data_IF_065119225987
#
_entry.id   IF_065119225987
#
_cell.length_a   1.000
_cell.length_b   1.000
_cell.length_c   1.000
_cell.angle_alpha   90.00
_cell.angle_beta   90.00
_cell.angle_gamma   90.00
#
_symmetry.space_group_name_H-M   'P 1'
#
loop_
_entity.id
_entity.type
_entity.pdbx_description
1 polymer ?
#
# COMPACT_ATOMS: atom_id res chain seq x y z
N UNK A 1 -22.49 -1.23 -25.31
CA UNK A 1 -22.90 -1.40 -24.10
C UNK A 1 -23.20 -0.52 -23.55
N UNK A 2 -24.31 -0.48 -23.33
CA UNK A 2 -25.06 -0.15 -22.44
C UNK A 2 -24.35 0.52 -20.41
N UNK A 3 -24.31 1.21 -19.95
CA UNK A 3 -23.81 1.57 -18.33
C UNK A 3 -24.49 0.10 -17.71
N UNK A 4 -23.94 -0.11 -16.67
CA UNK A 4 -24.31 -1.45 -16.24
C UNK A 4 -23.74 -2.80 -16.85
N UNK A 5 -23.77 -3.04 -18.13
CA UNK A 5 -23.69 -3.98 -18.79
C UNK A 5 -22.33 -5.08 -18.55
N UNK A 6 -22.23 -6.14 -18.06
CA UNK A 6 -21.51 -7.03 -18.15
C UNK A 6 -21.41 -8.08 -19.43
N UNK A 7 -19.85 -8.36 -20.02
CA UNK A 7 -19.67 -9.27 -20.21
C UNK A 7 -18.92 -9.86 -19.27
N UNK A 8 -18.60 -11.53 -19.67
CA UNK A 8 -17.54 -12.48 -18.82
C UNK A 8 -17.56 -13.80 -19.93
N UNK A 9 -15.67 -13.92 -19.90
CA UNK A 9 -15.30 -15.27 -20.04
C UNK A 9 -15.06 -16.05 -19.60
N UNK A 10 -14.84 -17.28 -18.86
CA UNK A 10 -14.38 -18.32 -18.17
C UNK A 10 -13.44 -18.96 -18.97
N UNK A 11 -11.96 -19.16 -18.89
CA UNK A 11 -11.12 -19.82 -19.22
C UNK A 11 -11.35 -21.30 -18.26
N UNK A 12 -10.58 -22.23 -19.34
CA UNK A 12 -10.73 -23.95 -18.57
C UNK A 12 -9.69 -24.29 -17.73
N UNK A 13 -8.56 -23.34 -17.41
CA UNK A 13 -7.82 -23.37 -16.19
C UNK A 13 -8.60 -22.27 -14.90
N UNK A 14 -9.33 -22.16 -14.86
CA UNK A 14 -10.44 -21.48 -13.95
C UNK A 14 -10.05 -19.34 -13.69
N UNK A 15 -9.53 -18.72 -14.66
CA UNK A 15 -9.42 -17.84 -14.75
C UNK A 15 -10.71 -16.79 -15.63
N UNK A 16 -11.40 -16.14 -15.22
CA UNK A 16 -12.27 -15.27 -15.23
C UNK A 16 -11.98 -14.13 -15.58
N UNK A 17 -12.56 -13.51 -16.86
CA UNK A 17 -12.22 -11.90 -17.52
C UNK A 17 -13.77 -11.44 -17.28
N UNK A 18 -13.74 -10.57 -16.81
CA UNK A 18 -14.92 -9.38 -17.00
C UNK A 18 -14.62 -8.45 -17.21
N UNK A 19 -15.64 -7.73 -18.41
CA UNK A 19 -15.77 -6.56 -18.71
C UNK A 19 -16.99 -5.72 -18.48
N UNK A 20 -16.34 -4.76 -17.57
CA UNK A 20 -18.10 -3.81 -17.01
C UNK A 20 -18.07 -2.52 -17.82
N UNK A 21 -18.84 -1.83 -18.33
CA UNK A 21 -19.09 -0.66 -18.81
C UNK A 21 -20.01 0.24 -17.48
N UNK A 22 -18.93 1.10 -17.26
CA UNK A 22 -19.11 1.91 -16.48
C UNK A 22 -19.07 3.37 -17.29
N UNK A 23 -18.76 4.66 -16.79
CA UNK A 23 -18.60 6.27 -17.68
C UNK A 23 -17.64 5.39 -19.51
N UNK A 24 -16.28 4.45 -18.39
CA UNK A 24 -15.80 3.73 -19.66
C UNK A 24 -15.89 2.04 -19.01
N UNK A 25 -15.12 1.35 -20.30
CA UNK A 25 -15.53 -0.08 -20.03
C UNK A 25 -13.97 -0.39 -18.92
N UNK A 26 -14.41 -0.96 -17.70
CA UNK A 26 -12.86 -1.12 -17.24
C UNK A 26 -13.50 -2.99 -17.46
N UNK A 27 -11.87 -3.36 -17.01
CA UNK A 27 -11.76 -5.04 -17.25
C UNK A 27 -10.94 -5.34 -16.04
N UNK A 28 -11.44 -6.69 -16.14
CA UNK A 28 -10.93 -7.34 -14.99
C UNK A 28 -10.35 -8.88 -14.80
N UNK A 29 -9.30 -9.35 -14.45
CA UNK A 29 -8.86 -10.66 -14.42
C UNK A 29 -8.67 -11.06 -13.33
N UNK A 30 -9.42 -12.42 -12.84
CA UNK A 30 -9.45 -13.18 -11.29
C UNK A 30 -9.80 -14.34 -11.59
N UNK A 31 -9.26 -15.15 -10.74
CA UNK A 31 -8.86 -16.81 -10.44
C UNK A 31 -10.06 -16.98 -9.11
N UNK A 32 -10.94 -16.08 -8.93
CA UNK A 32 -11.29 -16.27 -7.38
C UNK A 32 -12.99 -15.99 -7.21
N UNK A 33 -13.27 -15.15 -8.42
CA UNK A 33 -15.03 -14.91 -8.48
C UNK A 33 -15.12 -15.58 -9.36
N UNK A 34 -16.95 -15.88 -8.92
CA UNK A 34 -17.90 -16.32 -9.67
C UNK A 34 -18.65 -15.04 -10.48
N UNK A 35 -19.99 -15.54 -11.08
CA UNK A 35 -20.55 -13.97 -12.06
C UNK A 35 -21.35 -13.60 -10.96
N UNK A 36 -21.45 -12.71 -10.24
CA UNK A 36 -22.42 -12.49 -8.71
C UNK A 36 -22.06 -11.07 -9.12
N UNK A 37 -23.24 -10.70 -8.97
CA UNK A 37 -23.28 -9.17 -9.36
C UNK A 37 -24.08 -8.23 -8.26
N UNK A 38 -23.77 -7.42 -8.07
CA UNK A 38 -24.34 -6.18 -7.12
C UNK A 38 -24.48 -5.01 -7.65
N UNK A 39 -25.51 -4.68 -6.71
CA UNK A 39 -26.27 -2.95 -6.92
C UNK A 39 -25.24 -1.88 -6.42
N UNK A 40 -24.41 -1.19 -7.25
CA UNK A 40 -23.63 0.40 -6.80
C UNK A 40 -24.32 1.53 -6.95
N UNK A 41 -24.64 2.29 -5.82
CA UNK A 41 -25.43 3.45 -5.63
C UNK A 41 -24.29 4.18 -6.56
N UNK A 42 -24.22 5.27 -7.48
CA UNK A 42 -23.33 5.65 -8.36
C UNK A 42 -24.26 7.46 -8.09
N UNK A 43 -23.25 8.61 -7.98
CA UNK A 43 -23.73 9.79 -7.98
C UNK A 43 -23.24 10.29 -9.57
N UNK A 44 -24.30 10.56 -10.43
CA UNK A 44 -24.10 11.51 -11.76
C UNK A 44 -23.35 12.56 -11.58
N UNK A 45 -22.62 13.71 -12.20
CA UNK A 45 -22.48 15.01 -12.52
C UNK A 45 -23.75 15.84 -12.11
N UNK A 46 -24.89 15.78 -12.79
CA UNK A 46 -26.30 16.36 -11.73
C UNK A 46 -26.26 16.10 -10.47
N UNK A 47 -25.58 15.77 -9.57
CA UNK A 47 -26.08 15.08 -8.47
C UNK A 47 -26.75 14.33 -8.17
N UNK A 48 -27.59 13.72 -9.06
CA UNK A 48 -28.52 12.73 -8.89
C UNK A 48 -27.97 11.36 -8.70
N UNK A 49 -28.17 10.28 -7.56
CA UNK A 49 -28.36 9.32 -7.42
C UNK A 49 -29.00 8.23 -8.18
N UNK A 50 -28.15 6.96 -8.40
CA UNK A 50 -28.35 5.94 -9.80
C UNK A 50 -28.43 4.59 -9.14
N UNK A 51 -28.70 3.36 -9.23
CA UNK A 51 -28.48 2.27 -8.82
C UNK A 51 -28.16 1.60 -10.04
N UNK A 52 -26.39 1.37 -10.01
CA UNK A 52 -25.56 0.50 -11.54
C UNK A 52 -25.37 -0.91 -10.98
N UNK A 53 -26.00 -1.83 -11.70
CA UNK A 53 -25.30 -3.39 -11.07
C UNK A 53 -24.08 -3.57 -11.85
N UNK A 54 -23.16 -4.21 -11.26
CA UNK A 54 -21.46 -4.04 -11.42
C UNK A 54 -20.86 -5.68 -10.69
N UNK A 55 -20.09 -5.98 -11.28
CA UNK A 55 -19.93 -7.20 -10.89
C UNK A 55 -19.21 -7.32 -9.40
N UNK A 56 -19.29 -8.23 -8.71
CA UNK A 56 -18.87 -8.36 -7.14
C UNK A 56 -17.30 -7.67 -7.12
N UNK A 57 -16.58 -8.28 -8.00
CA UNK A 57 -15.19 -7.97 -8.13
C UNK A 57 -15.07 -6.29 -8.04
N UNK A 58 -15.67 -5.28 -8.40
CA UNK A 58 -15.81 -3.92 -8.88
C UNK A 58 -15.78 -3.87 -6.80
N UNK A 59 -16.54 -4.54 -6.19
CA UNK A 59 -17.09 -4.18 -4.98
C UNK A 59 -15.63 -4.28 -4.55
N UNK A 60 -14.68 -5.49 -4.44
CA UNK A 60 -13.48 -6.17 -4.05
C UNK A 60 -12.38 -5.43 -4.20
N UNK A 61 -12.75 -5.25 -5.37
CA UNK A 61 -11.31 -4.25 -5.88
C UNK A 61 -11.52 -3.26 -4.85
N UNK A 62 -12.49 -2.51 -5.03
CA UNK A 62 -12.52 -0.46 -4.66
C UNK A 62 -12.29 -0.66 -3.02
N UNK A 63 -12.82 -2.42 -2.44
CA UNK A 63 -12.48 -2.20 -1.32
C UNK A 63 -11.11 -2.43 -0.59
N UNK A 64 -10.14 -3.03 -1.46
CA UNK A 64 -9.17 -3.14 -1.09
C UNK A 64 -7.58 -2.34 -1.56
N UNK A 65 -8.33 -1.59 -2.79
CA UNK A 65 -7.39 -1.28 -3.28
C UNK A 65 -6.82 0.21 -2.01
N UNK A 66 -7.47 1.03 -1.77
CA UNK A 66 -7.15 1.86 -0.62
C UNK A 66 -5.93 1.79 -0.12
N UNK A 67 -5.18 0.28 0.20
CA UNK A 67 -3.85 0.36 1.15
C UNK A 67 -2.97 1.53 0.55
N UNK A 68 -2.63 1.00 -0.83
CA UNK A 68 -1.25 1.70 -1.73
C UNK A 68 -1.91 3.05 -1.65
N UNK A 69 -3.15 3.36 -1.95
CA UNK A 69 -3.22 5.06 -2.19
C UNK A 69 -2.95 5.40 -0.90
N UNK A 70 -3.44 4.89 0.36
CA UNK A 70 -2.60 5.59 1.52
C UNK A 70 -1.46 5.72 1.98
N UNK A 71 -1.12 4.95 1.35
CA UNK A 71 0.72 4.68 1.66
C UNK A 71 1.31 6.06 0.63
N UNK A 72 1.10 6.36 -0.41
CA UNK A 72 1.02 7.40 -1.73
C UNK A 72 0.73 8.28 -0.88
N UNK A 73 -0.55 8.74 -0.75
CA UNK A 73 -1.11 10.16 -0.20
C UNK A 73 0.32 10.48 1.17
N UNK A 74 0.43 9.46 2.85
CA UNK A 74 1.77 10.03 3.09
C UNK A 74 2.88 10.10 3.01
N UNK A 75 3.28 9.23 1.98
CA UNK A 75 4.33 9.84 1.09
C UNK A 75 4.29 11.01 0.43
N UNK A 76 3.68 11.42 0.13
CA UNK A 76 3.53 12.63 -0.80
C UNK A 76 3.04 13.89 0.01
N UNK A 77 2.20 14.09 1.08
CA UNK A 77 2.10 14.96 1.99
C UNK A 77 3.42 15.41 2.40
N UNK A 78 4.49 14.69 3.37
CA UNK A 78 6.04 14.37 3.41
C UNK A 78 6.97 14.50 2.63
N UNK A 79 7.08 14.38 1.39
CA UNK A 79 7.89 13.87 0.43
C UNK A 79 9.33 15.19 0.75
N UNK A 80 10.46 13.90 0.99
CA UNK A 80 11.91 14.61 1.12
C UNK A 80 12.52 14.58 0.76
N UNK A 81 12.26 14.91 -1.03
CA UNK A 81 12.94 14.52 -2.02
C UNK A 81 14.49 15.27 -1.66
N UNK A 82 15.82 14.62 -2.14
CA UNK A 82 16.88 15.91 -1.56
C UNK A 82 17.46 15.39 -2.55
N UNK A 83 18.26 16.56 -3.24
CA UNK A 83 19.02 16.36 -4.08
C UNK A 83 20.67 16.30 -3.62
N UNK A 84 21.04 14.57 -4.79
CA UNK A 84 22.01 14.47 -4.65
C UNK A 84 22.55 13.85 -5.51
N UNK A 85 23.77 14.32 -5.83
CA UNK A 85 24.45 13.64 -6.70
C UNK A 85 24.77 11.85 -7.31
N UNK A 86 24.76 11.60 -5.86
CA UNK A 86 24.67 10.21 -6.28
C UNK A 86 23.12 9.41 -5.91
N UNK A 87 22.99 8.71 -6.84
CA UNK A 87 21.46 7.95 -7.19
C UNK A 87 21.21 6.87 -5.76
N UNK A 88 22.06 6.35 -5.22
CA UNK A 88 21.84 5.32 -4.47
C UNK A 88 21.12 5.94 -2.91
N UNK A 89 21.38 7.62 -3.25
CA UNK A 89 21.00 8.15 -2.12
C UNK A 89 19.01 8.34 -2.12
N UNK A 90 18.96 8.32 -3.25
CA UNK A 90 17.38 8.09 -3.78
C UNK A 90 16.26 7.06 -3.08
N UNK A 91 17.21 5.94 -3.04
CA UNK A 91 16.81 4.17 -3.06
C UNK A 91 17.11 4.44 -1.36
N UNK A 92 18.35 4.88 -0.50
CA UNK A 92 18.38 4.76 0.83
C UNK A 92 17.32 5.73 1.07
N UNK A 93 17.09 7.03 1.17
CA UNK A 93 15.61 7.57 1.67
C UNK A 93 14.15 7.32 1.62
N UNK A 94 14.07 6.64 0.27
CA UNK A 94 12.94 6.05 -0.27
C UNK A 94 12.68 4.68 0.93
N UNK A 95 13.78 3.92 1.51
CA UNK A 95 13.22 3.06 1.83
C UNK A 95 13.28 3.10 3.51
N UNK A 96 14.26 4.43 3.76
CA UNK A 96 13.56 5.14 5.24
C UNK A 96 12.27 5.85 4.96
N UNK A 97 11.47 6.46 4.29
CA UNK A 97 10.30 6.56 4.17
C UNK A 97 8.99 5.77 4.48
N UNK A 98 10.04 4.25 3.81
CA UNK A 98 8.87 4.03 3.63
C UNK A 98 8.92 2.86 4.80
N UNK A 99 9.92 2.78 5.73
CA UNK A 99 10.07 2.37 6.67
C UNK A 99 8.66 3.03 7.80
N UNK A 100 9.17 4.30 7.75
CA UNK A 100 8.27 5.21 8.85
C UNK A 100 7.12 5.22 8.42
N UNK A 101 6.30 4.91 7.20
CA UNK A 101 4.69 5.29 6.67
C UNK A 101 4.33 3.34 7.43
N UNK A 102 5.20 2.57 6.69
CA UNK A 102 4.91 1.33 7.62
C UNK A 102 4.69 1.47 9.49
N UNK A 103 5.68 1.64 9.76
CA UNK A 103 5.56 1.79 11.57
C UNK A 103 4.53 2.58 11.74
N UNK A 104 3.83 4.06 11.11
CA UNK A 104 2.87 4.97 11.21
C UNK A 104 1.98 4.27 11.29
N UNK A 105 1.39 3.11 9.93
CA UNK A 105 0.55 2.47 9.85
C UNK A 105 -0.09 1.66 10.99
N UNK A 106 0.98 0.88 11.85
CA UNK A 106 1.12 0.03 12.81
C UNK A 106 0.66 0.23 13.73
N UNK A 107 1.16 2.17 13.97
CA UNK A 107 0.92 2.75 15.39
C UNK A 107 -0.57 2.76 15.34
N UNK A 108 -0.84 2.98 14.19
CA UNK A 108 -2.46 3.57 14.19
C UNK A 108 -3.45 2.72 14.34
N UNK A 109 -3.32 1.70 13.57
CA UNK A 109 -3.89 0.57 13.79
C UNK A 109 -4.16 -0.77 15.13
N UNK A 110 -2.43 -0.22 15.96
CA UNK A 110 -2.53 -0.92 17.71
C UNK A 110 -3.16 0.52 18.97
N UNK A 111 -3.13 1.39 18.27
CA UNK A 111 -3.55 2.22 18.99
C UNK A 111 -4.15 2.93 19.11
N UNK A 112 -5.10 2.82 17.90
CA UNK A 112 -6.24 3.51 17.57
C UNK A 112 -6.88 4.58 17.66
N UNK A 113 -5.51 5.89 18.44
CA UNK A 113 -6.04 7.00 18.94
C UNK A 113 -5.08 7.98 17.50
N UNK A 114 -6.09 8.81 17.34
CA UNK A 114 -5.90 10.64 16.24
C UNK A 114 -4.81 10.84 16.32
N UNK A 115 -3.46 10.40 16.20
CA UNK A 115 -2.22 11.39 16.10
C UNK A 115 -2.36 11.28 14.55
N UNK A 116 -1.32 12.56 14.26
CA UNK A 116 -1.06 13.22 12.99
C UNK A 116 -0.22 12.39 12.87
N UNK A 117 -0.24 12.19 11.30
CA UNK A 117 1.78 11.72 10.83
C UNK A 117 2.30 12.32 11.11
N UNK A 118 2.66 13.80 10.93
CA UNK A 118 3.19 14.85 11.61
C UNK A 118 3.75 14.51 12.33
N UNK A 119 2.88 14.62 13.60
CA UNK A 119 3.09 14.10 15.26
C UNK A 119 4.11 13.46 15.40
N UNK A 120 3.57 12.30 15.07
CA UNK A 120 4.43 10.75 15.13
C UNK A 120 5.69 11.03 14.64
N UNK A 121 5.97 11.34 13.25
CA UNK A 121 7.69 11.98 12.90
C UNK A 121 7.65 12.67 14.00
N UNK A 122 7.51 13.85 14.50
CA UNK A 122 8.09 14.07 15.48
C UNK A 122 8.75 13.77 16.80
N UNK A 123 7.48 12.85 16.85
CA UNK A 123 8.11 11.94 18.26
C UNK A 123 8.90 11.28 18.22
N UNK A 124 9.08 10.42 17.12
CA UNK A 124 10.43 9.69 16.61
C UNK A 124 11.69 10.94 16.26
N UNK A 125 11.55 11.58 15.48
CA UNK A 125 12.73 12.16 15.46
C UNK A 125 13.24 12.55 16.53
N UNK A 126 12.66 13.03 17.77
CA UNK A 126 13.23 13.79 19.17
C UNK A 126 13.90 12.34 19.44
N UNK A 127 12.90 11.32 19.93
CA UNK A 127 13.38 10.03 20.21
C UNK A 127 14.65 9.47 19.24
N UNK A 128 14.64 9.79 18.53
CA UNK A 128 16.25 9.46 17.92
C UNK A 128 17.72 10.37 18.26
N UNK A 129 17.40 11.61 17.93
CA UNK A 129 17.87 12.47 18.71
C UNK A 129 17.97 12.54 19.99
N UNK A 130 17.06 12.26 21.09
CA UNK A 130 17.67 11.95 22.45
C UNK A 130 18.16 10.55 22.70
N UNK A 131 18.17 9.59 22.31
CA UNK A 131 19.02 8.15 22.21
C UNK A 131 20.49 8.72 21.26
N UNK A 132 20.68 9.41 20.25
CA UNK A 132 21.89 10.22 20.43
C UNK A 132 22.94 10.57 20.88
N UNK A 133 22.54 11.47 22.07
CA UNK A 133 23.65 11.72 23.08
C UNK A 133 25.10 11.00 23.39
N UNK A 134 26.24 11.27 23.35
CA UNK A 134 26.84 10.54 23.27
C UNK A 134 27.19 10.19 24.46
N UNK A 135 26.94 8.62 24.50
CA UNK A 135 27.76 8.07 25.43
C UNK A 135 29.18 8.23 25.86
N UNK A 136 29.36 8.73 26.94
CA UNK A 136 31.00 9.38 27.26
C UNK A 136 32.14 7.86 26.17
N UNK A 137 32.65 8.53 25.54
CA UNK A 137 33.66 7.36 24.41
C UNK A 137 34.30 6.59 25.75
N UNK A 138 34.24 5.17 25.81
CA UNK A 138 34.74 4.52 26.66
C UNK A 138 36.64 4.49 26.06
N UNK A 139 37.40 5.21 26.44
CA UNK A 139 38.71 5.21 26.22
C UNK A 139 38.83 3.68 26.38
N UNK A 140 39.32 2.89 25.37
CA UNK A 140 39.36 1.58 24.64
C UNK A 140 40.43 0.69 24.90
N UNK A 141 39.82 -0.72 25.00
CA UNK A 141 41.08 -1.43 24.90
C UNK A 141 40.11 -2.65 23.91
N UNK A 142 41.33 -4.03 23.41
CA UNK A 142 41.74 -4.21 22.23
C UNK A 142 40.73 -5.39 21.45
N UNK A 143 40.62 -5.32 19.83
CA UNK A 143 39.92 -6.29 19.42
C UNK A 143 40.55 -7.84 20.00
N UNK A 144 39.16 -8.89 19.66
CA UNK A 144 39.18 -10.20 19.47
C UNK A 144 38.18 -10.89 18.44
N UNK A 145 38.54 -11.93 17.78
CA UNK A 145 37.86 -12.33 16.58
C UNK A 145 36.65 -12.88 16.68
N UNK A 146 35.64 -13.11 15.67
CA UNK A 146 35.02 -14.43 15.63
C UNK A 146 33.77 -13.99 16.83
N UNK A 147 32.33 -14.79 16.56
CA UNK A 147 31.53 -15.27 15.74
C UNK A 147 30.44 -14.47 15.36
N UNK A 148 29.75 -15.03 14.39
CA UNK A 148 29.30 -14.72 13.23
C UNK A 148 27.25 -14.77 13.96
N UNK A 149 26.78 -14.29 13.20
CA UNK A 149 25.43 -14.00 13.31
C UNK A 149 24.51 -15.30 12.97
N UNK A 150 23.69 -15.20 13.64
CA UNK A 150 22.63 -16.13 13.37
C UNK A 150 20.67 -15.19 13.76
N UNK A 151 20.82 -14.67 12.97
CA UNK A 151 19.13 -14.20 12.58
C UNK A 151 18.79 -15.13 11.80
N UNK A 152 17.94 -16.01 12.47
CA UNK A 152 16.84 -17.45 11.13
C UNK A 152 15.12 -16.83 11.42
N UNK A 153 14.87 -16.56 10.21
CA UNK A 153 13.92 -16.06 9.81
C UNK A 153 13.12 -16.58 9.25
N UNK A 154 11.54 -16.66 10.38
CA UNK A 154 10.53 -17.44 9.79
C UNK A 154 9.16 -16.79 9.99
N UNK A 155 8.89 -16.07 8.63
CA UNK A 155 7.56 -15.50 8.43
C UNK A 155 7.02 -16.27 6.88
N UNK A 156 6.22 -17.10 6.89
CA UNK A 156 5.32 -17.49 6.28
C UNK A 156 5.06 -17.14 5.07
N UNK A 157 5.14 -16.82 3.88
CA UNK A 157 4.88 -16.22 2.56
C UNK A 157 3.59 -16.53 2.38
N UNK A 158 2.66 -15.39 2.47
CA UNK A 158 1.54 -15.22 1.96
C UNK A 158 1.47 -14.26 0.62
N UNK A 159 1.91 -15.56 -0.21
CA UNK A 159 1.60 -14.52 -1.70
C UNK A 159 0.63 -14.58 -2.12
N UNK A 160 0.45 -13.31 -2.39
CA UNK A 160 -0.67 -12.59 -2.63
C UNK A 160 -0.12 -11.86 -4.43
N UNK A 161 0.33 -13.07 -5.12
CA UNK A 161 0.51 -12.50 -6.79
C UNK A 161 -0.69 -11.69 -7.89
N UNK A 162 -0.37 -10.20 -7.95
CA UNK A 162 -0.88 -9.75 -9.69
C UNK A 162 -2.56 -9.60 -9.57
N UNK A 163 -2.57 -8.07 -9.56
CA UNK A 163 -2.76 -7.98 -10.88
C UNK A 163 -2.46 -6.02 -10.78
N UNK A 164 -1.81 -5.97 -12.39
CA UNK A 164 -1.21 -4.62 -12.78
C UNK A 164 -2.80 -4.05 -13.75
N UNK A 165 -3.07 -2.82 -13.20
CA UNK A 165 -3.62 -1.79 -13.85
C UNK A 165 -2.79 -1.14 -14.96
N UNK A 166 -2.53 -1.60 -15.95
CA UNK A 166 -2.40 -0.72 -17.06
C UNK A 166 -3.14 -0.12 -17.24
N UNK A 167 -3.32 1.42 -16.80
CA UNK A 167 -4.25 2.33 -16.93
C UNK A 167 -3.30 2.96 -18.79
N UNK A 168 -3.89 2.73 -19.73
CA UNK A 168 -3.40 3.69 -20.97
C UNK A 168 -5.06 3.87 -21.32
#
# INVERSE_FOLDING_TARGET
MKRGDLDYQLSDQGISFFKWKDNRSAHFLLNYHGNDTCNFRRRLKDGTKIDVTAPIVVKDYNGHMGGIDKADILHAIYDRDRKSKKWWHRLFFAMLEMAYINSYIAYVEVHREKMSSLEYKRCITKGLLAKSKPQPKRKGRPKSNGDEQNFVQKREEKEICLFLMMVV
#
